data_IF_663910020472
#
_entry.id   IF_663910020472
#
_cell.length_a   1.000
_cell.length_b   1.000
_cell.length_c   1.000
_cell.angle_alpha   90.00
_cell.angle_beta   90.00
_cell.angle_gamma   90.00
#
_symmetry.space_group_name_H-M   'P 1'
#
loop_
_entity.id
_entity.type
_entity.pdbx_description
1 polymer ?
#
# COMPACT_ATOMS: atom_id res chain seq x y z
N UNK A 1 -16.91 8.02 -10.47
CA UNK A 1 -15.57 8.05 -11.04
C UNK A 1 -14.64 6.64 -10.86
N UNK A 2 -14.15 6.53 -9.73
CA UNK A 2 -12.92 5.92 -9.47
C UNK A 2 -13.15 4.60 -10.19
N UNK A 3 -14.50 3.97 -9.71
CA UNK A 3 -14.41 2.57 -10.56
C UNK A 3 -14.46 2.27 -11.76
N UNK A 4 -15.30 3.49 -12.32
CA UNK A 4 -15.03 3.70 -14.03
C UNK A 4 -13.32 3.46 -14.63
N UNK A 5 -12.76 4.32 -14.05
CA UNK A 5 -11.18 4.29 -14.41
C UNK A 5 -10.60 3.07 -13.72
N UNK A 6 -10.90 2.11 -12.88
CA UNK A 6 -10.52 0.86 -12.40
C UNK A 6 -10.97 0.10 -13.05
N UNK A 7 -11.72 -0.11 -13.69
CA UNK A 7 -12.56 -1.07 -14.63
C UNK A 7 -12.22 -0.62 -16.10
N UNK A 8 -11.82 0.25 -16.42
CA UNK A 8 -11.19 0.91 -17.70
C UNK A 8 -9.55 0.15 -18.15
N UNK A 9 -8.80 0.64 -16.81
CA UNK A 9 -7.62 0.13 -16.33
C UNK A 9 -7.54 -1.49 -16.45
N UNK A 10 -8.56 -2.48 -16.00
CA UNK A 10 -9.02 -3.73 -15.51
C UNK A 10 -8.74 -3.88 -17.33
N UNK A 11 -9.73 -3.63 -18.34
CA UNK A 11 -10.15 -3.99 -19.16
C UNK A 11 -8.44 -3.66 -20.45
N UNK A 12 -8.06 -2.25 -20.12
CA UNK A 12 -7.04 -2.32 -20.90
C UNK A 12 -5.74 -3.64 -20.61
N UNK A 13 -5.81 -3.40 -19.21
CA UNK A 13 -4.67 -4.52 -19.08
C UNK A 13 -4.90 -5.97 -19.55
N UNK A 14 -5.97 -6.69 -19.58
CA UNK A 14 -6.17 -8.04 -20.21
C UNK A 14 -5.46 -7.94 -21.22
N UNK A 15 -5.41 -7.31 -21.88
CA UNK A 15 -5.02 -6.68 -23.78
C UNK A 15 -3.47 -7.01 -23.22
N UNK A 16 -2.73 -6.39 -22.48
CA UNK A 16 -1.44 -6.52 -22.78
C UNK A 16 -1.00 -7.65 -22.08
N UNK A 17 -1.63 -8.24 -21.07
CA UNK A 17 -1.07 -9.85 -20.65
C UNK A 17 -0.29 -10.98 -21.67
N UNK A 18 -0.56 -10.86 -22.84
CA UNK A 18 -0.38 -11.59 -23.96
C UNK A 18 1.59 -10.90 -24.19
N UNK A 19 2.15 -9.63 -23.74
CA UNK A 19 3.26 -9.38 -24.24
C UNK A 19 3.83 -9.92 -23.30
N UNK A 20 4.47 -10.30 -23.24
CA UNK A 20 5.65 -11.15 -22.14
C UNK A 20 6.56 -9.89 -21.83
N UNK A 21 6.30 -9.71 -20.70
CA UNK A 21 7.63 -8.84 -19.76
C UNK A 21 8.37 -9.77 -19.08
N UNK A 22 9.39 -9.93 -19.61
CA UNK A 22 10.43 -10.61 -19.13
C UNK A 22 11.15 -10.12 -17.70
N UNK A 23 10.58 -9.84 -16.50
CA UNK A 23 11.39 -9.72 -15.52
C UNK A 23 12.97 -10.20 -15.16
N UNK A 24 13.59 -9.21 -14.98
CA UNK A 24 14.97 -9.53 -14.60
C UNK A 24 15.27 -10.27 -13.46
N UNK A 25 15.21 -11.72 -13.47
CA UNK A 25 15.70 -11.95 -12.34
C UNK A 25 16.78 -11.50 -11.39
N UNK A 26 16.26 -11.39 -10.07
CA UNK A 26 16.93 -10.87 -9.11
C UNK A 26 16.30 -9.53 -8.17
N UNK A 27 15.53 -8.82 -9.27
CA UNK A 27 15.11 -7.62 -8.47
C UNK A 27 13.72 -7.29 -7.92
N UNK A 28 13.93 -7.05 -6.51
CA UNK A 28 12.57 -6.62 -6.05
C UNK A 28 11.85 -5.61 -6.49
N UNK A 29 12.22 -5.22 -7.52
CA UNK A 29 11.64 -3.77 -8.18
C UNK A 29 10.42 -3.94 -9.20
N UNK A 30 9.20 -4.50 -9.25
CA UNK A 30 7.86 -4.83 -9.70
C UNK A 30 7.75 -3.52 -10.12
N UNK A 31 8.37 -3.21 -12.09
CA UNK A 31 7.46 -2.43 -12.75
C UNK A 31 5.98 -3.05 -12.76
N UNK A 32 5.06 -2.13 -11.83
CA UNK A 32 3.68 -2.36 -13.04
C UNK A 32 3.93 -2.02 -14.00
N UNK A 33 3.39 -2.35 -15.39
CA UNK A 33 3.31 -1.61 -16.74
C UNK A 33 2.99 -0.35 -16.57
N UNK A 34 3.56 1.00 -16.83
CA UNK A 34 2.98 2.25 -17.38
C UNK A 34 1.84 2.15 -17.55
N UNK A 35 1.26 1.62 -18.45
CA UNK A 35 -0.05 1.61 -18.97
C UNK A 35 -1.34 1.98 -18.46
N UNK A 36 -1.13 1.09 -17.28
CA UNK A 36 -2.45 0.91 -16.46
C UNK A 36 -2.76 2.63 -15.80
N UNK A 37 -2.08 3.71 -15.92
CA UNK A 37 -2.85 4.72 -15.75
C UNK A 37 -2.63 5.54 -16.92
N UNK A 38 -1.91 5.33 -17.99
CA UNK A 38 -1.93 6.46 -19.11
C UNK A 38 -3.13 6.93 -19.33
N UNK A 39 -2.84 8.29 -19.85
CA UNK A 39 -4.27 9.17 -19.73
C UNK A 39 -4.82 9.51 -18.91
N UNK A 40 -4.80 9.20 -17.69
CA UNK A 40 -5.23 9.90 -16.04
C UNK A 40 -4.02 10.43 -15.80
N UNK A 41 -2.52 10.10 -15.82
CA UNK A 41 -1.64 10.36 -15.11
C UNK A 41 -1.99 12.06 -14.50
N UNK A 42 -2.42 12.68 -14.97
CA UNK A 42 -2.42 14.65 -14.84
C UNK A 42 -3.21 14.39 -13.24
N UNK A 43 -4.25 13.89 -13.36
CA UNK A 43 -5.65 14.20 -12.45
C UNK A 43 -5.31 13.01 -11.65
N UNK A 44 -4.48 11.94 -11.74
CA UNK A 44 -4.16 11.19 -9.81
C UNK A 44 -3.15 11.14 -9.91
N UNK A 45 -2.34 12.09 -10.49
CA UNK A 45 -0.46 12.48 -10.27
C UNK A 45 -0.76 13.82 -9.30
N UNK A 46 -1.80 14.45 -9.64
CA UNK A 46 -2.07 15.15 -8.29
C UNK A 46 -2.62 15.02 -7.22
N UNK A 47 -3.71 13.87 -7.15
CA UNK A 47 -4.82 13.28 -6.11
C UNK A 47 -3.62 12.80 -5.53
N UNK A 48 -2.82 11.69 -5.54
CA UNK A 48 -1.77 10.76 -5.11
C UNK A 48 -0.32 11.84 -4.50
N UNK A 49 -0.02 12.67 -5.37
CA UNK A 49 1.16 13.66 -4.45
C UNK A 49 0.69 14.07 -3.32
N UNK A 50 -0.77 14.78 -3.60
CA UNK A 50 -1.00 15.30 -2.19
C UNK A 50 -1.43 14.55 -1.12
N UNK A 51 -1.76 13.24 -1.57
CA UNK A 51 -2.11 12.13 -0.43
C UNK A 51 -1.21 11.70 0.51
N UNK A 52 0.03 11.47 -0.62
CA UNK A 52 1.63 11.21 0.02
C UNK A 52 2.14 12.53 0.70
N UNK A 53 1.72 13.73 0.17
CA UNK A 53 2.57 14.83 0.89
C UNK A 53 2.01 14.94 2.44
N UNK A 54 0.67 14.58 2.45
CA UNK A 54 -0.36 14.77 3.85
C UNK A 54 -0.01 13.80 4.68
N UNK A 55 0.66 12.29 4.54
CA UNK A 55 1.12 11.32 4.87
C UNK A 55 2.69 11.36 5.43
N UNK A 56 3.07 12.10 4.57
CA UNK A 56 4.65 12.17 4.63
C UNK A 56 4.70 13.54 6.15
N UNK A 57 3.97 14.02 5.85
CA UNK A 57 3.93 15.46 7.14
C UNK A 57 3.55 14.62 8.46
N UNK A 58 2.35 14.28 8.21
CA UNK A 58 1.96 13.59 9.73
C UNK A 58 3.19 12.34 10.21
N UNK A 59 3.70 11.53 9.01
CA UNK A 59 4.88 10.44 9.76
C UNK A 59 6.19 11.48 10.41
N UNK A 60 6.42 12.56 9.79
CA UNK A 60 7.49 13.28 9.85
C UNK A 60 7.42 14.01 11.03
N UNK A 61 6.61 14.54 11.70
CA UNK A 61 6.13 15.48 12.56
C UNK A 61 6.95 14.70 14.14
N UNK A 62 7.70 15.58 15.16
CA UNK A 62 7.61 15.29 16.08
C UNK A 62 7.40 14.33 16.85
N UNK A 63 7.94 13.04 17.39
CA UNK A 63 7.70 12.12 18.25
C UNK A 63 7.02 13.04 20.11
N UNK A 64 7.88 14.12 20.16
CA UNK A 64 7.79 14.33 21.53
C UNK A 64 6.48 15.18 21.33
N UNK A 65 5.50 15.28 20.31
CA UNK A 65 4.67 16.46 19.95
C UNK A 65 3.06 15.46 19.66
N UNK A 66 3.72 14.29 18.82
CA UNK A 66 2.47 13.49 18.61
C UNK A 66 2.99 12.01 18.39
N UNK A 67 2.30 11.06 19.20
CA UNK A 67 2.98 9.51 19.30
C UNK A 67 2.79 8.94 17.96
N UNK A 68 3.26 8.03 17.96
CA UNK A 68 3.13 6.90 16.14
C UNK A 68 2.10 6.28 16.45
N UNK A 69 0.60 6.09 17.64
CA UNK A 69 -0.01 5.70 17.45
C UNK A 69 -0.93 6.75 17.43
N UNK A 70 -0.71 7.91 17.49
CA UNK A 70 -1.83 9.27 17.09
C UNK A 70 -1.50 9.75 15.60
N UNK A 71 -0.47 9.42 14.98
CA UNK A 71 -0.05 9.22 13.66
C UNK A 71 -0.74 8.40 13.11
N UNK A 72 -0.52 7.20 13.88
CA UNK A 72 -1.60 6.10 12.98
C UNK A 72 -2.86 6.31 12.75
N UNK A 73 -3.46 7.19 13.87
CA UNK A 73 -5.49 7.44 13.97
C UNK A 73 -5.04 8.60 12.93
N UNK A 74 -4.11 9.60 12.61
CA UNK A 74 -4.62 10.11 11.93
C UNK A 74 -4.75 9.87 10.41
N UNK A 75 -3.77 9.52 10.41
CA UNK A 75 -3.61 8.54 8.80
C UNK A 75 -5.13 7.18 8.56
N UNK A 76 -5.40 6.90 9.86
CA UNK A 76 -6.55 6.34 9.34
C UNK A 76 -7.67 6.82 9.41
N UNK A 77 -7.71 8.06 9.61
CA UNK A 77 -8.79 9.09 9.36
C UNK A 77 -8.98 9.53 7.72
N UNK A 78 -7.58 9.46 7.32
CA UNK A 78 -7.44 9.77 5.84
C UNK A 78 -7.88 8.58 4.95
N UNK A 79 -7.31 7.59 5.02
CA UNK A 79 -7.68 6.05 4.89
C UNK A 79 -9.06 5.91 4.78
N UNK A 80 -9.68 6.41 5.96
CA UNK A 80 -11.21 6.19 6.01
C UNK A 80 -11.99 6.95 5.07
N UNK A 81 -11.30 7.48 4.15
CA UNK A 81 -12.01 8.62 3.16
C UNK A 81 -11.84 7.84 1.59
N UNK A 82 -10.95 6.87 1.70
CA UNK A 82 -10.85 6.43 0.65
C UNK A 82 -11.43 4.82 0.13
N UNK A 83 -12.49 4.88 -0.88
CA UNK A 83 -13.17 3.70 -1.16
C UNK A 83 -11.85 2.34 -1.39
N UNK A 84 -12.27 1.12 -1.80
CA UNK A 84 -11.69 0.12 -1.98
C UNK A 84 -10.99 0.19 -3.12
N UNK A 85 -11.70 1.00 -4.21
CA UNK A 85 -11.16 0.97 -5.24
C UNK A 85 -9.84 2.08 -5.43
N UNK A 86 -10.20 3.23 -4.46
CA UNK A 86 -8.93 3.90 -4.75
C UNK A 86 -7.53 3.82 -3.84
N UNK A 87 -7.54 2.75 -2.84
CA UNK A 87 -6.67 1.65 -2.09
C UNK A 87 -6.29 1.09 -3.04
N UNK A 88 -7.25 0.59 -4.13
CA UNK A 88 -6.52 -0.83 -5.07
C UNK A 88 -5.69 0.25 -6.17
N UNK A 89 -5.87 1.62 -6.44
CA UNK A 89 -5.45 2.46 -7.51
C UNK A 89 -4.28 3.25 -6.58
N UNK A 90 -4.13 3.38 -5.57
CA UNK A 90 -3.00 3.70 -4.62
C UNK A 90 -1.87 2.49 -4.70
N UNK A 91 -2.39 1.64 -4.51
CA UNK A 91 -1.48 0.42 -4.72
C UNK A 91 -0.35 0.23 -5.98
N UNK A 92 -1.65 0.19 -6.68
CA UNK A 92 -0.88 0.45 -8.31
C UNK A 92 -0.29 1.74 -8.77
N UNK A 93 -0.52 2.65 -7.96
CA UNK A 93 0.59 4.08 -8.51
C UNK A 93 1.29 3.82 -7.63
N UNK A 94 1.48 3.08 -6.52
CA UNK A 94 2.97 2.90 -5.73
C UNK A 94 3.51 2.06 -6.30
N UNK A 95 3.22 0.98 -7.18
CA UNK A 95 3.77 0.33 -8.17
C UNK A 95 4.37 0.83 -9.51
N UNK A 96 4.36 2.29 -9.56
CA UNK A 96 4.51 2.90 -10.77
C UNK A 96 5.84 3.81 -10.76
N UNK A 97 6.88 4.03 -11.74
CA UNK A 97 7.29 4.86 -11.38
C UNK A 97 6.94 6.20 -10.70
N UNK A 98 6.08 6.93 -11.19
CA UNK A 98 5.60 8.01 -10.30
C UNK A 98 5.46 8.02 -8.84
N UNK A 99 5.06 6.81 -8.38
CA UNK A 99 4.56 6.21 -7.12
C UNK A 99 5.65 5.68 -6.38
N UNK A 100 6.64 5.11 -6.79
CA UNK A 100 7.72 4.52 -5.97
C UNK A 100 8.08 5.10 -4.73
N UNK A 101 8.35 6.59 -4.30
CA UNK A 101 8.06 6.64 -2.97
C UNK A 101 7.63 6.41 -1.70
N UNK A 102 6.11 5.62 -2.30
CA UNK A 102 5.37 5.02 -0.85
C UNK A 102 5.98 3.56 -1.02
N UNK A 103 6.91 3.10 -1.31
CA UNK A 103 7.47 1.62 -1.24
C UNK A 103 8.91 1.78 -0.35
N UNK A 104 9.31 3.52 -0.64
CA UNK A 104 10.46 3.72 0.43
C UNK A 104 10.89 3.48 1.63
N UNK A 105 11.33 2.22 2.00
CA UNK A 105 11.72 2.18 3.46
C UNK A 105 12.58 3.59 3.74
N UNK A 106 12.08 3.47 5.39
CA UNK A 106 13.26 4.52 6.10
C UNK A 106 13.91 4.00 7.25
N UNK A 107 15.01 5.11 7.50
CA UNK A 107 15.79 4.59 8.66
C UNK A 107 15.37 5.38 10.28
N UNK A 108 15.36 4.52 10.97
CA UNK A 108 15.02 5.08 12.71
C UNK A 108 16.18 4.81 13.23
N UNK A 109 17.13 5.50 13.61
CA UNK A 109 18.56 4.86 13.70
C UNK A 109 18.12 5.60 15.21
N UNK A 110 17.58 6.63 16.00
CA UNK A 110 17.08 7.34 17.21
C UNK A 110 15.77 6.92 18.03
N UNK A 111 15.39 5.30 17.72
CA UNK A 111 14.34 5.04 18.35
C UNK A 111 14.95 3.68 19.14
N UNK A 112 14.85 3.49 20.63
CA UNK A 112 15.08 2.45 21.34
C UNK A 112 14.16 1.36 21.94
N UNK A 113 13.17 1.83 21.53
CA UNK A 113 11.75 0.50 21.18
C UNK A 113 12.42 -0.24 19.56
N UNK A 114 11.88 -1.57 19.66
CA UNK A 114 12.78 -2.01 18.31
C UNK A 114 11.47 -2.41 18.02
N UNK A 115 10.25 -2.77 18.36
CA UNK A 115 8.81 -2.56 18.23
C UNK A 115 8.50 -1.15 17.09
N UNK A 116 9.13 -0.10 17.68
CA UNK A 116 8.31 1.41 17.61
C UNK A 116 9.58 1.37 16.33
N UNK A 117 11.02 0.99 16.06
CA UNK A 117 11.84 1.40 15.43
C UNK A 117 11.37 0.17 13.71
N UNK A 118 11.25 -0.66 14.04
CA UNK A 118 10.73 -1.93 13.32
C UNK A 118 9.17 -1.14 12.24
N UNK A 119 8.31 -0.71 13.22
CA UNK A 119 6.98 -0.05 12.76
C UNK A 119 7.64 1.38 11.50
N UNK A 120 8.62 2.21 12.07
CA UNK A 120 8.88 3.44 11.22
C UNK A 120 9.72 3.00 10.12
N UNK A 121 11.03 2.38 10.24
CA UNK A 121 11.78 1.81 8.98
C UNK A 121 10.56 1.25 8.34
N UNK A 122 9.08 0.66 8.14
CA UNK A 122 8.57 -0.10 7.07
C UNK A 122 8.32 1.81 6.10
N UNK A 123 7.63 1.07 4.87
CA UNK A 123 7.23 2.08 4.17
C UNK A 123 6.19 2.42 4.58
N UNK A 124 5.62 3.77 4.10
CA UNK A 124 4.49 4.67 4.65
C UNK A 124 2.95 3.92 3.64
N UNK A 125 3.20 2.89 3.26
CA UNK A 125 1.71 2.34 3.01
C UNK A 125 1.45 1.38 3.77
N UNK A 126 2.71 0.74 4.19
CA UNK A 126 3.07 -0.46 5.25
C UNK A 126 2.93 0.05 7.06
N UNK A 127 3.57 0.90 7.09
CA UNK A 127 3.51 1.94 8.23
C UNK A 127 2.08 2.10 8.75
N UNK A 128 1.30 2.50 7.87
CA UNK A 128 0.22 2.90 8.20
C UNK A 128 -0.89 2.30 7.85
N UNK A 129 -0.40 0.81 6.96
CA UNK A 129 -1.91 0.15 6.16
C UNK A 129 -2.54 0.77 5.46
N UNK A 130 -2.22 1.59 4.81
CA UNK A 130 -3.51 2.67 3.56
C UNK A 130 -4.22 1.67 2.70
N UNK A 131 -3.68 0.74 2.48
CA UNK A 131 -4.20 -0.14 1.58
C UNK A 131 -4.72 -1.31 2.35
N UNK A 132 -4.87 -1.40 3.90
CA UNK A 132 -5.78 -2.36 4.40
C UNK A 132 -7.07 -2.44 4.02
N UNK A 133 -8.06 -2.06 3.51
CA UNK A 133 -9.17 -2.55 3.10
C UNK A 133 -9.57 -2.97 1.37
N UNK A 134 -8.32 -3.34 0.76
CA UNK A 134 -8.66 -4.09 -0.70
C UNK A 134 -8.88 -5.48 -0.77
N UNK A 135 -10.12 -5.29 -0.67
CA UNK A 135 -10.72 -6.89 -0.73
C UNK A 135 -10.03 -7.97 -1.33
N UNK A 136 -9.68 -9.33 -1.53
CA UNK A 136 -8.99 -10.39 -1.40
C UNK A 136 -9.49 -10.62 -2.74
N UNK A 137 -10.71 -10.47 -3.27
CA UNK A 137 -11.43 -10.97 -4.70
C UNK A 137 -11.08 -9.28 -5.44
N UNK A 138 -10.36 -8.39 -5.25
CA UNK A 138 -10.23 -7.56 -6.08
C UNK A 138 -9.21 -7.99 -7.49
N UNK A 139 -9.58 -7.38 -8.97
CA UNK A 139 -8.54 -7.53 -9.58
C UNK A 139 -8.04 -6.82 -9.58
N UNK A 140 -6.67 -7.61 -9.83
CA UNK A 140 -5.24 -7.87 -9.58
C UNK A 140 -4.23 -7.92 -10.99
N UNK A 141 -3.48 -7.18 -11.08
CA UNK A 141 -2.45 -7.35 -12.36
C UNK A 141 -1.29 -8.08 -11.36
N UNK A 142 -0.22 -8.82 -12.17
CA UNK A 142 0.84 -9.21 -11.34
C UNK A 142 0.61 -9.45 -10.07
N UNK A 143 1.61 -9.35 -9.16
CA UNK A 143 1.40 -9.49 -8.04
C UNK A 143 0.16 -9.14 -7.29
N UNK A 144 -0.35 -9.97 -6.21
CA UNK A 144 -1.34 -9.41 -5.55
C UNK A 144 -0.74 -8.26 -4.79
N UNK A 145 -1.74 -7.21 -3.78
CA UNK A 145 -1.42 -6.95 -3.12
C UNK A 145 -0.55 -7.89 -1.32
N UNK A 146 -1.53 -9.15 -1.36
CA UNK A 146 -0.99 -9.52 -0.72
C UNK A 146 0.77 -10.46 -0.74
N UNK A 147 0.72 -10.84 -1.90
CA UNK A 147 2.40 -11.34 -2.34
C UNK A 147 2.94 -10.00 -2.27
N UNK A 148 2.87 -8.55 -2.54
CA UNK A 148 3.73 -7.76 -2.26
C UNK A 148 4.42 -7.46 -1.23
N UNK A 149 3.37 -7.38 -0.60
CA UNK A 149 3.29 -6.83 1.21
C UNK A 149 3.49 -8.18 2.14
N UNK A 150 3.91 -9.46 1.54
CA UNK A 150 3.78 -10.55 2.65
C UNK A 150 4.75 -10.58 3.82
N UNK A 151 6.40 -9.87 3.57
CA UNK A 151 7.05 -9.49 4.68
C UNK A 151 6.60 -8.71 5.73
N UNK A 152 5.87 -7.51 5.14
CA UNK A 152 4.78 -6.99 6.18
C UNK A 152 3.84 -7.33 6.36
N UNK A 153 2.65 -7.86 6.16
CA UNK A 153 1.90 -9.01 6.80
C UNK A 153 2.14 -9.67 7.98
N UNK A 154 3.01 -10.46 7.62
CA UNK A 154 3.86 -11.09 8.64
C UNK A 154 4.46 -10.62 9.75
N UNK A 155 4.94 -9.38 9.59
CA UNK A 155 5.58 -8.56 10.95
C UNK A 155 4.48 -7.64 11.42
N UNK A 156 2.87 -7.57 10.85
CA UNK A 156 1.81 -6.69 11.49
C UNK A 156 1.48 -8.09 12.55
N UNK A 157 1.16 -8.97 12.01
CA UNK A 157 0.72 -10.13 12.78
C UNK A 157 1.87 -10.90 14.19
N UNK A 158 2.49 -11.24 13.40
CA UNK A 158 3.80 -11.64 14.52
C UNK A 158 4.17 -10.20 16.11
N UNK A 159 4.65 -9.34 15.03
CA UNK A 159 5.16 -8.11 16.47
C UNK A 159 4.17 -6.95 16.85
N UNK A 160 2.49 -6.84 16.61
CA UNK A 160 2.20 -5.85 16.29
C UNK A 160 0.56 -6.63 16.52
N UNK A 161 0.44 -7.89 16.91
CA UNK A 161 -0.78 -8.92 16.67
C UNK A 161 -2.01 -8.22 15.66
N UNK A 162 -1.46 -7.37 14.36
CA UNK A 162 -2.64 -6.91 14.12
C UNK A 162 -2.42 -7.88 12.61
N UNK A 163 -4.05 -8.09 12.18
CA UNK A 163 -4.26 -8.07 10.27
C UNK A 163 -3.54 -6.87 9.92
N UNK A 164 -2.51 -6.92 8.55
CA UNK A 164 -2.19 -6.05 7.85
C UNK A 164 -3.58 -5.80 6.71
N UNK A 165 -4.24 -6.84 6.07
CA UNK A 165 -5.30 -6.52 5.65
C UNK A 165 -7.03 -6.58 6.30
N UNK A 166 -8.12 -6.10 6.12
CA UNK A 166 -9.13 -6.24 6.83
C UNK A 166 -9.79 -7.66 6.24
N UNK A 167 -9.70 -8.21 5.24
CA UNK A 167 -10.36 -9.53 4.50
C UNK A 167 -8.93 -10.45 4.06
N UNK A 168 -8.46 -10.56 5.09
CA UNK A 168 -7.26 -11.87 5.29
C UNK A 168 -8.10 -12.97 5.73
N UNK A 169 -8.03 -13.99 4.31
CA UNK A 169 -8.78 -15.28 4.59
C UNK A 169 -8.01 -16.17 5.26
N UNK A 170 -6.97 -15.78 5.96
CA UNK A 170 -6.22 -16.86 6.90
C UNK A 170 -6.69 -16.46 7.85
N UNK A 171 -7.44 -15.35 9.00
CA UNK A 171 -7.88 -15.19 10.00
C UNK A 171 -9.03 -16.00 10.19
N UNK A 172 -10.25 -16.69 9.30
CA UNK A 172 -11.46 -16.56 9.26
C UNK A 172 -11.64 -17.74 9.59
N UNK A 173 -10.57 -18.70 9.44
CA UNK A 173 -10.51 -20.17 9.54
C UNK A 173 -9.99 -20.53 11.36
N UNK A 174 -9.15 -19.67 11.80
CA UNK A 174 -8.78 -19.59 13.30
C UNK A 174 -9.63 -19.41 14.18
N UNK A 175 -10.37 -18.28 14.08
CA UNK A 175 -11.21 -17.65 14.86
C UNK A 175 -12.85 -18.64 14.82
N UNK A 176 -12.72 -19.62 14.22
CA UNK A 176 -14.02 -20.58 13.95
C UNK A 176 -13.94 -21.64 14.64
N UNK A 177 -12.30 -21.92 15.52
CA UNK A 177 -11.69 -23.02 16.16
C UNK A 177 -12.23 -22.33 17.68
N UNK A 178 -12.50 -21.53 18.46
CA UNK A 178 -12.17 -21.12 19.76
C UNK A 178 -13.79 -20.68 20.42
#
# INVERSE_FOLDING_TARGET
>A
RSLAILKWTVDKSVSYRNETVKLPSGSKEYAAPNPLLKGHNEALGHYYRHLYNLVKYVAEFDDAVISEDDKYEYVKLLRSQMSDSEQLLLYYNAFSDMGRKWRYEHIANDCADEKLKKRKEMCYLSRFRLIKNIPYSSPTFGYTPHDAFHDDIDTWRTEFGKRYFEHDLLYSISDASN
#
